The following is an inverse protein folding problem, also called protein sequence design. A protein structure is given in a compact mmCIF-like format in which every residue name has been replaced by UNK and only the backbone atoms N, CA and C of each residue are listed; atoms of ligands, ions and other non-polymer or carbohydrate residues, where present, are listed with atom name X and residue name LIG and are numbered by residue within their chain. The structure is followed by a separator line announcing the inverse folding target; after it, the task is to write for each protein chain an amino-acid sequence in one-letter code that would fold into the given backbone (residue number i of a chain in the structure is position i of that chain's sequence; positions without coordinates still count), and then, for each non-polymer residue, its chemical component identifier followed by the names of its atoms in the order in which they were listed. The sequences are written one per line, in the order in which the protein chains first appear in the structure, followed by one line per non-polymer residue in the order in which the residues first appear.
data_IF_017510111204
#
_entry.id   IF_017510111204
#
_cell.length_a   1.000
_cell.length_b   1.000
_cell.length_c   1.000
_cell.angle_alpha   90.00
_cell.angle_beta   90.00
_cell.angle_gamma   90.00
#
_symmetry.space_group_name_H-M   'P 1'
#
loop_
_entity.id
_entity.type
_entity.pdbx_description
1 polymer ?
#
# COMPACT_ATOMS: atom_id res chain seq x y z
N UNK A 1 0.03 16.27 1.29
CA UNK A 1 1.48 15.56 1.16
C UNK A 1 2.06 16.49 2.16
N UNK A 2 2.44 15.77 3.18
CA UNK A 2 3.70 15.82 4.57
C UNK A 2 5.04 14.94 3.94
N UNK A 3 4.61 13.67 2.69
CA UNK A 3 5.77 12.82 2.61
C UNK A 3 5.72 11.85 3.43
N UNK A 4 6.57 10.87 2.56
CA UNK A 4 6.98 9.95 3.54
C UNK A 4 8.72 10.45 3.46
N UNK A 5 8.82 10.54 5.32
CA UNK A 5 10.03 11.24 5.77
C UNK A 5 11.51 10.47 5.03
N UNK A 6 12.51 11.29 5.06
CA UNK A 6 13.62 10.58 4.13
C UNK A 6 14.31 9.69 4.95
N UNK A 7 14.91 8.26 5.01
CA UNK A 7 15.28 7.23 5.88
C UNK A 7 14.41 6.79 6.87
N UNK A 8 13.35 6.89 6.56
CA UNK A 8 12.11 5.88 7.14
C UNK A 8 12.28 4.19 7.14
N UNK A 9 12.89 3.75 8.11
CA UNK A 9 13.08 2.15 7.67
C UNK A 9 11.83 1.52 7.58
N UNK A 10 11.61 1.47 5.94
CA UNK A 10 10.47 0.20 5.87
C UNK A 10 10.87 -1.17 5.56
N UNK A 11 12.38 -1.78 5.81
CA UNK A 11 12.20 -2.89 5.61
C UNK A 11 11.65 -4.48 6.13
N UNK A 12 10.85 -3.55 7.01
CA UNK A 12 10.38 -4.65 8.40
C UNK A 12 9.22 -5.37 7.55
N UNK A 13 8.80 -4.28 5.70
CA UNK A 13 7.69 -5.27 4.87
C UNK A 13 8.53 -6.47 4.30
N UNK A 14 9.57 -6.07 3.96
CA UNK A 14 10.53 -7.56 3.64
C UNK A 14 9.93 -9.00 4.35
N UNK A 15 9.75 -10.15 3.35
CA UNK A 15 9.33 -11.14 3.78
C UNK A 15 7.95 -11.13 4.20
N UNK A 16 7.42 -10.06 4.70
CA UNK A 16 5.83 -10.13 5.35
C UNK A 16 5.15 -10.54 4.12
N UNK A 17 4.31 -11.46 4.16
CA UNK A 17 3.12 -12.25 3.56
C UNK A 17 1.89 -11.10 3.39
N UNK A 18 1.13 -10.70 2.83
CA UNK A 18 -0.21 -10.42 2.59
C UNK A 18 -1.26 -11.18 2.74
N UNK A 19 -2.46 -11.07 3.99
CA UNK A 19 -3.03 -12.02 4.39
C UNK A 19 -4.37 -12.01 4.50
N UNK A 20 -4.59 -10.07 3.86
CA UNK A 20 -6.02 -9.74 4.14
C UNK A 20 -5.45 -8.19 3.03
N UNK A 21 -6.93 -8.17 1.97
CA UNK A 21 -7.24 -6.86 1.94
C UNK A 21 -8.48 -6.52 2.22
N UNK A 22 -8.61 -5.45 2.71
CA UNK A 22 -10.24 -4.93 3.61
C UNK A 22 -10.22 -3.93 2.28
N UNK A 23 -11.54 -3.70 1.74
CA UNK A 23 -11.80 -2.48 1.20
C UNK A 23 -13.08 -1.65 1.64
N UNK A 24 -12.63 -0.73 2.39
CA UNK A 24 -14.11 0.30 3.26
C UNK A 24 -14.35 1.22 1.68
N UNK A 25 -15.02 2.06 2.59
CA UNK A 25 -16.04 2.63 1.44
C UNK A 25 -15.21 3.96 0.95
N UNK A 26 -13.86 4.38 1.75
CA UNK A 26 -13.12 4.96 1.52
C UNK A 26 -11.59 5.26 1.51
N UNK A 27 -10.99 3.72 1.71
CA UNK A 27 -9.97 3.10 2.46
C UNK A 27 -9.90 2.01 1.49
N UNK A 28 -7.93 1.65 1.51
CA UNK A 28 -8.11 0.36 1.47
C UNK A 28 -7.35 -0.09 2.21
N UNK A 29 -6.89 -1.06 2.63
CA UNK A 29 -6.30 -2.12 4.18
C UNK A 29 -5.86 -3.11 3.56
N UNK A 30 -4.02 -2.48 3.54
CA UNK A 30 -3.51 -4.35 3.76
C UNK A 30 -2.73 -4.55 4.87
N UNK A 31 -3.32 -6.19 5.12
CA UNK A 31 -2.89 -6.53 6.09
C UNK A 31 -2.28 -7.79 6.14
N UNK A 32 -0.83 -7.52 6.99
CA UNK A 32 0.28 -8.71 6.44
C UNK A 32 0.50 -9.54 7.71
N UNK A 33 0.98 -10.50 7.56
CA UNK A 33 1.46 -11.63 8.78
C UNK A 33 2.58 -10.29 9.73
N UNK A 34 2.37 -10.92 10.68
CA UNK A 34 3.06 -10.84 12.47
C UNK A 34 2.51 -8.74 12.71
N UNK A 35 1.23 -8.29 12.11
CA UNK A 35 0.51 -7.08 12.65
C UNK A 35 0.88 -5.69 11.83
N UNK A 36 1.75 -6.32 10.85
CA UNK A 36 2.17 -5.80 9.76
C UNK A 36 0.44 -4.95 8.86
N UNK A 37 0.51 -3.61 9.08
CA UNK A 37 -0.34 -2.69 7.93
C UNK A 37 -0.54 -2.16 7.39
N UNK A 38 -0.95 -1.48 6.27
CA UNK A 38 -0.64 -0.25 5.91
C UNK A 38 -2.25 -0.10 5.15
N UNK A 39 -2.58 1.33 5.94
CA UNK A 39 -3.63 1.68 5.28
C UNK A 39 -4.16 2.27 4.07
N UNK A 40 -5.17 2.79 3.21
CA UNK A 40 -4.99 4.16 2.20
C UNK A 40 -5.90 4.41 1.81
N UNK A 41 -5.90 5.99 1.96
CA UNK A 41 -7.17 6.78 1.61
C UNK A 41 -6.77 7.83 0.16
N UNK A 42 -5.73 7.22 -0.13
CA UNK A 42 -5.10 7.93 -1.32
C UNK A 42 -5.09 7.14 -3.36
N UNK A 43 -4.35 7.39 -4.04
CA UNK A 43 -4.31 6.48 -5.37
C UNK A 43 -3.73 5.09 -5.16
N UNK A 44 -3.89 4.22 -5.36
CA UNK A 44 -3.10 3.31 -5.59
C UNK A 44 -3.11 2.74 -6.93
N UNK A 45 -1.84 2.30 -7.82
CA UNK A 45 -1.28 1.16 -8.92
C UNK A 45 -1.32 0.14 -8.45
N UNK A 46 -1.83 -0.73 -8.80
CA UNK A 46 -1.11 -2.40 -8.89
C UNK A 46 -0.74 -2.76 -10.60
N UNK A 47 0.17 -2.99 -10.83
CA UNK A 47 0.52 -3.65 -11.76
C UNK A 47 0.72 -5.14 -12.04
N UNK A 48 0.14 -5.94 -12.76
CA UNK A 48 0.23 -7.27 -12.67
C UNK A 48 0.01 -7.49 -13.70
N UNK A 49 1.54 -8.72 -14.28
CA UNK A 49 1.88 -9.47 -15.39
C UNK A 49 2.02 -7.90 -16.98
N UNK A 50 2.23 -6.64 -16.21
CA UNK A 50 2.39 -5.51 -17.03
C UNK A 50 1.09 -4.78 -17.47
N UNK A 51 -0.09 -5.34 -16.52
CA UNK A 51 -1.46 -4.40 -16.70
C UNK A 51 -1.46 -3.34 -15.66
N UNK A 52 -1.97 -2.50 -16.04
CA UNK A 52 -1.70 -1.41 -14.58
C UNK A 52 -3.30 -1.28 -14.45
N UNK A 53 -3.48 -1.54 -13.19
CA UNK A 53 -5.39 -1.13 -12.78
C UNK A 53 -4.66 0.12 -11.30
N UNK A 54 -6.02 1.00 -11.63
CA UNK A 54 -5.55 2.00 -10.18
C UNK A 54 -7.18 1.99 -9.46
N UNK A 55 -7.20 2.66 -8.40
CA UNK A 55 -8.07 2.59 -8.13
C UNK A 55 -7.60 4.20 -6.83
N UNK A 56 -8.15 5.20 -7.25
CA UNK A 56 -8.30 6.28 -7.08
C UNK A 56 -9.52 7.15 -5.42
N UNK A 57 -9.75 6.22 -4.87
CA UNK A 57 -10.59 7.22 -3.54
C UNK A 57 -11.70 7.42 -4.09
N UNK A 58 -12.09 7.84 -4.63
CA UNK A 58 -13.58 8.48 -4.93
C UNK A 58 -14.21 8.18 -5.87
N UNK A 59 -14.27 7.84 -7.26
CA UNK A 59 -14.93 7.49 -8.43
C UNK A 59 -15.22 6.24 -8.77
N UNK A 60 -14.31 5.52 -8.37
CA UNK A 60 -13.94 4.20 -8.23
C UNK A 60 -15.06 3.41 -7.33
N UNK A 61 -16.23 2.69 -7.28
CA UNK A 61 -16.68 1.47 -6.49
C UNK A 61 -16.06 0.43 -6.35
N UNK A 62 -16.65 -0.63 -5.04
CA UNK A 62 -15.24 -1.18 -4.51
C UNK A 62 -14.68 -2.51 -5.55
N UNK A 63 -15.41 -2.65 -6.19
CA UNK A 63 -14.90 -3.31 -7.53
C UNK A 63 -13.57 -3.13 -8.06
N UNK A 64 -12.88 -1.93 -8.36
CA UNK A 64 -11.77 -1.44 -9.09
C UNK A 64 -10.64 -1.69 -7.95
N UNK A 65 -10.99 -2.26 -6.69
CA UNK A 65 -9.76 -2.85 -5.80
C UNK A 65 -9.67 -4.43 -6.15
N UNK A 66 -10.62 -5.11 -6.78
CA UNK A 66 -10.46 -6.36 -7.30
C UNK A 66 -9.26 -6.46 -6.80
N UNK A 67 -8.68 -5.81 -8.15
CA UNK A 67 -7.44 -6.62 -8.64
C UNK A 67 -6.53 -6.75 -7.41
N UNK A 68 -6.35 -5.83 -6.33
CA UNK A 68 -5.22 -5.83 -5.24
C UNK A 68 -5.81 -7.17 -4.46
N UNK A 69 -6.55 -8.37 -4.94
CA UNK A 69 -7.18 -9.41 -4.43
C UNK A 69 -6.10 -10.53 -4.82
N UNK A 70 -5.39 -10.19 -6.18
CA UNK A 70 -4.40 -10.96 -6.66
C UNK A 70 -3.05 -11.08 -5.36
N UNK A 71 -2.57 -9.73 -4.42
CA UNK A 71 -1.76 -9.92 -3.83
C UNK A 71 -1.42 -10.59 -2.42
N UNK A 72 -2.81 -11.44 -2.18
CA UNK A 72 -2.83 -11.99 -1.04
C UNK A 72 -2.29 -13.71 -1.56
N UNK A 73 -1.73 -13.95 -0.38
CA UNK A 73 -0.74 -15.00 0.24
C UNK A 73 0.68 -15.09 -0.83
N UNK A 74 0.66 -13.23 -1.27
CA UNK A 74 2.27 -12.91 -1.71
C UNK A 74 3.54 -12.41 -0.53
N UNK A 75 4.36 -13.05 -0.74
CA UNK A 75 5.47 -12.15 0.34
C UNK A 75 5.75 -10.75 -0.35
N UNK A 76 5.89 -9.61 0.47
CA UNK A 76 6.79 -8.56 -0.08
C UNK A 76 8.52 -9.05 -0.31
N UNK A 77 8.82 -8.83 -1.63
CA UNK A 77 10.20 -8.97 -1.73
C UNK A 77 11.31 -7.52 -1.38
N UNK A 78 10.73 -6.54 -2.55
CA UNK A 78 11.73 -5.26 -2.19
C UNK A 78 10.56 -4.11 -1.46
N UNK A 79 10.83 -3.22 -1.12
CA UNK A 79 10.05 -1.75 -0.70
C UNK A 79 10.82 -0.94 -0.80
N UNK A 80 10.38 0.69 -1.37
CA UNK A 80 11.25 2.10 -2.14
C UNK A 80 9.83 2.96 -1.65
N UNK A 81 10.56 4.14 -0.54
CA UNK A 81 9.64 5.15 -0.53
C UNK A 81 10.33 6.18 -1.14
N UNK A 82 9.49 6.43 -2.28
CA UNK A 82 10.48 8.13 -2.90
C UNK A 82 10.12 9.54 -2.18
N UNK A 83 11.26 10.01 -3.17
CA UNK A 83 10.95 11.64 -2.06
C UNK A 83 9.78 12.69 -2.58
N UNK A 84 8.76 12.11 -2.84
CA UNK A 84 7.31 12.66 -3.31
C UNK A 84 6.17 11.56 -2.75
N UNK A 85 6.82 10.86 -2.08
CA UNK A 85 6.05 10.23 -1.18
C UNK A 85 5.33 9.26 -1.19
N UNK A 86 5.44 8.34 -2.51
CA UNK A 86 5.49 7.13 -3.18
C UNK A 86 6.04 6.02 -2.34
N UNK A 87 5.08 4.49 -1.89
CA UNK A 87 5.23 3.64 -1.25
C UNK A 87 5.26 2.53 -2.40
N UNK A 88 6.31 1.90 -2.71
CA UNK A 88 6.60 0.67 -3.53
C UNK A 88 6.57 -0.22 -3.00
N UNK A 89 5.87 -1.46 -3.29
CA UNK A 89 6.27 -2.50 -2.54
C UNK A 89 5.61 -4.05 -3.85
N UNK A 90 7.14 -4.61 -3.90
CA UNK A 90 7.09 -6.04 -5.02
C UNK A 90 6.71 -7.16 -4.22
N UNK A 91 5.82 -7.77 -4.90
CA UNK A 91 5.72 -9.17 -4.42
C UNK A 91 6.12 -10.53 -5.30
N UNK A 92 6.13 -11.57 -4.13
CA UNK A 92 6.56 -12.63 -4.83
C UNK A 92 5.98 -13.61 -6.15
N UNK A 93 4.71 -13.02 -6.05
CA UNK A 93 4.02 -13.11 -7.48
C UNK A 93 4.57 -12.06 -8.86
N UNK A 94 5.83 -11.51 -8.24
CA UNK A 94 5.70 -10.77 -9.67
C UNK A 94 5.31 -8.94 -9.76
N UNK A 95 4.23 -8.88 -8.61
CA UNK A 95 3.23 -7.45 -8.73
C UNK A 95 3.95 -6.29 -8.17
N UNK A 96 3.63 -5.50 -8.60
CA UNK A 96 3.88 -4.01 -7.98
C UNK A 96 2.61 -3.69 -7.27
N UNK A 97 2.24 -3.11 -6.45
CA UNK A 97 1.38 -2.06 -5.64
C UNK A 97 2.35 -1.00 -5.47
N UNK A 98 1.75 -0.04 -5.97
CA UNK A 98 2.59 1.17 -5.57
C UNK A 98 1.38 2.27 -4.44
N UNK A 99 1.35 3.26 -4.04
CA UNK A 99 0.69 4.06 -3.24
C UNK A 99 1.03 5.49 -3.02
N UNK A 100 0.30 6.10 -3.35
CA UNK A 100 0.75 8.12 -4.12
C UNK A 100 0.14 8.73 -2.66
N UNK A 101 1.20 9.48 -2.27
CA UNK A 101 0.63 10.76 -0.92
C UNK A 101 0.69 12.13 -2.04
N UNK A 102 -0.46 11.46 -2.41
CA UNK A 102 -1.74 12.61 -3.66
C UNK A 102 -2.63 13.39 -3.00
N UNK A 103 -3.00 13.12 -1.60
CA UNK A 103 -4.37 13.93 -1.16
C UNK A 103 -3.53 15.38 -0.61
N UNK A 104 -4.74 16.10 -1.41
CA UNK A 104 -4.15 17.63 -0.80
C UNK A 104 -4.59 17.97 0.32
N UNK A 105 -5.95 17.52 0.67
CA UNK A 105 -6.58 17.77 1.97
C UNK A 105 -6.30 16.76 3.42
N UNK A 106 -5.89 15.91 2.77
CA UNK A 106 -6.12 14.22 4.51
C UNK A 106 -4.95 13.98 4.08
N UNK A 107 -4.45 13.02 5.14
CA UNK A 107 -3.40 11.93 5.20
C UNK A 107 -4.00 11.04 3.84
N UNK A 108 -2.87 10.31 2.88
CA UNK A 108 -2.99 9.76 2.27
C UNK A 108 -2.38 8.48 2.42
N UNK A 109 -1.75 7.77 3.77
CA UNK A 109 -1.62 6.23 4.06
C UNK A 109 -1.07 6.36 5.46
N UNK A 110 -1.16 5.41 6.40
CA UNK A 110 -0.78 5.04 7.71
C UNK A 110 -0.42 3.67 7.74
N UNK A 111 1.10 3.93 7.87
CA UNK A 111 1.86 2.27 8.24
C UNK A 111 2.17 2.01 9.25
N UNK A 112 1.57 0.69 9.75
CA UNK A 112 1.65 -0.10 11.03
C UNK A 112 3.26 -1.31 10.86
N UNK A 113 4.23 -0.52 11.18
CA UNK A 113 5.26 -1.34 11.33
C UNK A 113 4.76 -3.01 12.68
N UNK A 114 3.43 -2.72 13.46
CA UNK A 114 3.58 -4.04 14.75
C UNK A 114 4.02 -3.43 15.71
N UNK A 115 4.83 -2.66 16.06
CA UNK A 115 5.37 -2.40 17.17
C UNK A 115 4.85 -1.15 18.14
N UNK A 116 3.66 -0.53 17.37
CA UNK A 116 3.01 0.33 17.86
C UNK A 116 3.80 2.22 17.82
N UNK A 117 4.50 2.17 16.64
CA UNK A 117 5.20 3.24 15.87
C UNK A 117 4.38 3.72 14.51
N UNK A 118 3.00 4.26 14.56
CA UNK A 118 2.34 4.89 13.50
C UNK A 118 3.53 5.49 12.58
N UNK A 119 3.71 5.05 10.84
CA UNK A 119 4.12 6.34 10.23
C UNK A 119 2.66 6.91 9.33
N UNK A 120 2.55 7.74 9.46
CA UNK A 120 1.25 8.81 9.01
C UNK A 120 2.16 9.66 7.67
N UNK A 121 1.30 9.21 6.53
CA UNK A 121 1.54 10.12 5.40
C UNK A 121 0.75 10.84 4.79
#
# INVERSE_FOLDING_TARGET
MYGLKPNVDLRFFVGKELIQVAVGPADVQFHFHERVSLSVQSRIEHISEGVETEWDGDENKPLAAASLLGLISSSVTSVQGDSDGTLSLRFTNGDLLKVFDDSEHYESYQINPGDGKNIIV
#
